data_IF_894371843526
#
_entry.id   IF_894371843526
#
_cell.length_a   1.000
_cell.length_b   1.000
_cell.length_c   1.000
_cell.angle_alpha   90.00
_cell.angle_beta   90.00
_cell.angle_gamma   90.00
#
_symmetry.space_group_name_H-M   'P 1'
#
loop_
_entity.id
_entity.type
_entity.pdbx_description
1 polymer ?
#
# COMPACT_ATOMS: atom_id res chain seq x y z
N UNK A 1 -51.96 7.95 -1.99
CA UNK A 1 -51.07 6.78 -1.78
C UNK A 1 -50.81 5.86 -2.52
N UNK A 2 -50.91 5.37 -3.87
CA UNK A 2 -50.31 4.63 -4.77
C UNK A 2 -49.09 5.02 -5.37
N UNK A 3 -49.03 6.39 -5.45
CA UNK A 3 -47.67 7.28 -6.06
C UNK A 3 -46.77 7.18 -5.27
N UNK A 4 -46.79 6.82 -3.60
CA UNK A 4 -46.20 6.83 -2.75
C UNK A 4 -45.68 5.51 -2.86
N UNK A 5 -46.19 4.10 -2.66
CA UNK A 5 -45.92 2.73 -3.04
C UNK A 5 -44.79 2.14 -4.31
N UNK A 6 -45.02 3.79 -5.44
CA UNK A 6 -44.60 3.21 -6.64
C UNK A 6 -43.14 4.43 -6.57
N UNK A 7 -43.14 5.40 -5.94
CA UNK A 7 -41.83 6.05 -5.19
C UNK A 7 -41.16 5.54 -4.72
N UNK A 8 -41.22 4.66 -3.84
CA UNK A 8 -40.64 3.68 -2.62
C UNK A 8 -40.43 2.46 -3.38
N UNK A 9 -40.71 2.05 -4.43
CA UNK A 9 -40.62 1.00 -4.78
C UNK A 9 -39.68 1.06 -6.01
N UNK A 10 -39.45 2.48 -6.45
CA UNK A 10 -38.37 3.07 -7.31
C UNK A 10 -37.74 3.53 -6.60
N UNK A 11 -37.18 3.76 -5.23
CA UNK A 11 -36.02 3.84 -4.23
C UNK A 11 -35.26 3.10 -4.49
N UNK A 12 -36.12 1.81 -4.02
CA UNK A 12 -35.60 0.40 -3.73
C UNK A 12 -34.57 -0.17 -4.74
N UNK A 13 -35.32 -0.03 -6.00
CA UNK A 13 -34.61 -0.49 -7.20
C UNK A 13 -33.30 0.16 -7.56
N UNK A 14 -33.57 1.46 -6.84
CA UNK A 14 -32.29 2.27 -7.29
C UNK A 14 -31.35 2.13 -6.43
N UNK A 15 -31.48 1.90 -5.00
CA UNK A 15 -30.48 1.14 -4.45
C UNK A 15 -29.95 -0.25 -4.49
N UNK A 16 -31.26 -1.01 -4.93
CA UNK A 16 -30.30 -2.67 -5.42
C UNK A 16 -29.43 -1.89 -6.82
N UNK A 17 -29.54 -1.16 -7.97
CA UNK A 17 -28.77 -1.25 -8.47
C UNK A 17 -27.59 -0.41 -8.75
N UNK A 18 -27.37 0.43 -7.71
CA UNK A 18 -26.46 0.95 -7.15
C UNK A 18 -25.64 0.42 -6.36
N UNK A 19 -26.06 -1.02 -5.48
CA UNK A 19 -25.21 -1.75 -4.77
C UNK A 19 -24.63 -2.71 -5.67
N UNK A 20 -25.04 -3.35 -6.75
CA UNK A 20 -25.19 -4.06 -7.68
C UNK A 20 -23.42 -2.91 -8.34
N UNK A 21 -23.82 -2.08 -9.02
CA UNK A 21 -22.63 -1.62 -9.69
C UNK A 21 -21.42 -0.84 -8.69
N UNK A 22 -21.56 -0.89 -7.58
CA UNK A 22 -20.74 -0.50 -6.59
C UNK A 22 -19.88 -2.03 -6.61
N UNK A 23 -20.60 -2.82 -5.97
CA UNK A 23 -19.53 -4.33 -6.39
C UNK A 23 -19.34 -4.76 -7.55
N UNK A 24 -19.50 -4.25 -8.53
CA UNK A 24 -19.06 -4.58 -10.02
C UNK A 24 -17.62 -4.03 -10.56
N UNK A 25 -17.51 -2.57 -9.51
CA UNK A 25 -16.34 -2.07 -10.11
C UNK A 25 -14.80 -2.82 -9.81
N UNK A 26 -14.48 -2.27 -10.67
CA UNK A 26 -12.81 -3.07 -10.52
C UNK A 26 -11.96 -2.19 -9.19
N UNK A 27 -12.11 -3.30 -7.51
CA UNK A 27 -11.34 -2.50 -6.91
C UNK A 27 -9.88 -2.77 -6.53
N UNK A 28 -9.29 -2.76 -7.84
CA UNK A 28 -7.80 -2.72 -7.95
C UNK A 28 -7.80 -1.50 -8.06
N UNK A 29 -6.30 -0.96 -7.10
CA UNK A 29 -5.50 0.36 -6.78
C UNK A 29 -4.06 0.37 -7.63
N UNK A 30 -3.77 0.92 -8.08
CA UNK A 30 -2.29 1.29 -8.65
C UNK A 30 -1.72 2.58 -7.93
N UNK A 31 -0.75 2.62 -6.91
CA UNK A 31 -0.29 3.72 -6.61
C UNK A 31 1.44 3.82 -7.30
N UNK A 32 2.08 4.99 -7.64
CA UNK A 32 3.43 4.67 -8.40
C UNK A 32 3.88 6.21 -8.14
N UNK A 33 5.37 6.51 -7.40
CA UNK A 33 6.01 7.14 -7.60
C UNK A 33 7.72 7.21 -7.63
N UNK A 34 8.02 7.98 -8.20
CA UNK A 34 9.53 7.72 -8.43
C UNK A 34 10.26 9.20 -7.90
N UNK A 35 11.58 9.04 -7.63
CA UNK A 35 12.22 9.71 -7.11
C UNK A 35 14.23 9.64 -7.38
N UNK A 36 14.77 10.56 -8.07
CA UNK A 36 16.13 10.65 -7.98
C UNK A 36 16.89 10.80 -7.20
N UNK A 37 17.92 9.85 -6.49
CA UNK A 37 18.16 10.19 -5.12
C UNK A 37 20.32 10.09 -5.78
N UNK A 38 20.99 11.18 -5.03
CA UNK A 38 22.26 11.57 -5.47
C UNK A 38 23.20 10.67 -4.54
N UNK A 39 23.12 9.29 -4.86
CA UNK A 39 23.28 8.48 -4.41
C UNK A 39 23.83 6.87 -4.98
N UNK A 40 24.37 6.07 -4.95
CA UNK A 40 24.97 5.02 -5.51
C UNK A 40 23.76 3.97 -5.76
N UNK A 41 23.51 3.20 -7.12
CA UNK A 41 22.22 1.89 -6.47
C UNK A 41 22.56 1.11 -5.24
N UNK A 42 23.87 0.67 -5.09
CA UNK A 42 23.85 -0.47 -3.99
C UNK A 42 23.44 0.32 -2.90
N UNK A 43 24.28 1.59 -2.54
CA UNK A 43 23.60 2.46 -1.32
C UNK A 43 22.17 2.62 -1.21
N UNK A 44 21.42 3.12 -1.98
CA UNK A 44 19.96 3.19 -2.23
C UNK A 44 19.37 1.55 -1.82
N UNK A 45 19.82 1.23 -2.50
CA UNK A 45 18.88 -0.70 -2.81
C UNK A 45 19.37 -0.99 -1.13
N UNK A 46 20.23 -0.84 -0.45
CA UNK A 46 20.81 -1.46 0.57
C UNK A 46 20.28 -0.76 2.13
N UNK A 47 19.86 0.35 1.96
CA UNK A 47 18.95 1.45 2.76
C UNK A 47 17.29 1.11 2.66
N UNK A 48 16.96 0.93 1.76
CA UNK A 48 15.43 0.65 1.70
C UNK A 48 15.37 -1.07 1.66
N UNK A 49 16.35 -1.52 1.46
CA UNK A 49 16.14 -3.38 1.91
C UNK A 49 15.89 -3.60 3.25
N UNK A 50 16.72 -2.64 4.42
CA UNK A 50 16.51 -3.26 5.98
C UNK A 50 15.74 -2.41 6.06
N UNK A 51 14.77 -2.91 7.16
CA UNK A 51 13.58 -2.50 7.30
C UNK A 51 13.75 -1.64 9.17
N UNK A 52 14.81 -1.99 9.35
CA UNK A 52 15.40 -0.99 10.33
C UNK A 52 15.41 0.57 10.05
N UNK A 53 15.77 0.72 8.63
CA UNK A 53 16.18 2.06 8.32
C UNK A 53 14.75 3.28 7.80
N UNK A 54 13.65 2.02 7.62
CA UNK A 54 11.89 2.73 7.14
C UNK A 54 11.82 3.50 7.87
N UNK A 55 12.20 3.65 9.47
CA UNK A 55 11.27 4.35 10.52
C UNK A 55 11.96 6.39 9.93
N UNK A 56 13.17 6.15 9.32
CA UNK A 56 14.11 7.83 8.75
C UNK A 56 13.13 7.94 7.70
N UNK A 57 12.14 7.19 6.97
CA UNK A 57 11.95 7.80 5.68
C UNK A 57 9.95 7.11 5.77
N UNK A 58 9.65 7.15 6.46
CA UNK A 58 8.11 6.40 6.51
C UNK A 58 7.35 7.43 7.17
N UNK A 59 6.27 8.40 6.54
CA UNK A 59 6.12 9.55 7.45
C UNK A 59 4.83 8.91 8.09
N UNK A 60 4.13 7.65 8.31
CA UNK A 60 3.09 7.39 9.03
C UNK A 60 3.49 6.77 10.10
N UNK A 61 4.98 6.02 10.26
CA UNK A 61 5.95 5.82 11.11
C UNK A 61 6.24 7.20 12.34
N UNK A 62 6.83 7.73 11.72
CA UNK A 62 7.68 8.97 12.71
C UNK A 62 6.00 10.04 13.03
N UNK A 63 5.40 10.19 12.37
CA UNK A 63 3.88 11.07 12.45
C UNK A 63 3.36 10.35 13.87
N UNK A 64 3.79 9.12 14.29
CA UNK A 64 2.71 8.68 15.51
C UNK A 64 4.05 7.94 16.29
N UNK A 65 3.63 8.91 17.27
CA UNK A 65 4.77 8.62 18.83
C UNK A 65 4.14 7.38 19.35
N UNK A 66 3.19 6.84 19.59
CA UNK A 66 2.21 5.62 19.87
C UNK A 66 2.89 4.25 19.29
N UNK A 67 3.50 4.37 18.05
CA UNK A 67 3.99 3.47 16.92
C UNK A 67 4.67 2.48 17.52
N UNK A 68 4.30 1.52 17.72
CA UNK A 68 4.96 0.41 17.70
C UNK A 68 5.76 -0.88 16.67
N UNK A 69 7.04 -1.09 16.77
CA UNK A 69 7.28 -1.25 15.56
C UNK A 69 8.22 -2.93 15.96
N UNK A 70 7.56 -3.66 15.02
CA UNK A 70 8.41 -5.32 15.24
C UNK A 70 9.25 -5.60 14.31
N UNK A 71 10.38 -5.85 14.34
CA UNK A 71 11.14 -6.68 12.93
C UNK A 71 11.30 -8.31 13.12
N UNK A 72 11.39 -8.86 12.17
CA UNK A 72 11.63 -10.30 12.19
C UNK A 72 13.02 -10.33 12.39
N UNK A 73 13.55 -11.53 12.60
CA UNK A 73 14.91 -12.10 13.24
C UNK A 73 16.01 -10.87 12.58
N UNK A 74 15.43 -11.42 10.82
CA UNK A 74 16.26 -10.95 9.98
C UNK A 74 15.60 -9.88 9.29
N UNK A 75 16.34 -8.34 9.21
CA UNK A 75 16.13 -7.08 9.04
C UNK A 75 16.08 -6.96 7.45
N UNK A 76 16.67 -7.75 6.66
CA UNK A 76 16.64 -7.05 5.24
C UNK A 76 16.62 -8.43 4.80
N UNK A 77 16.57 -8.49 3.62
CA UNK A 77 16.22 -9.55 2.10
C UNK A 77 14.99 -10.54 2.43
N UNK A 78 14.93 -11.55 1.40
CA UNK A 78 13.79 -12.12 1.57
C UNK A 78 13.65 -12.54 2.59
N UNK A 79 12.18 -12.66 3.05
CA UNK A 79 11.44 -13.35 4.54
C UNK A 79 11.56 -12.32 5.78
N UNK A 80 12.23 -11.56 5.38
CA UNK A 80 12.25 -9.97 6.24
C UNK A 80 10.82 -8.92 6.36
N UNK A 81 10.75 -8.72 7.60
CA UNK A 81 9.23 -8.18 7.67
C UNK A 81 9.42 -7.07 8.66
N UNK A 82 8.81 -6.55 9.06
CA UNK A 82 8.59 -5.10 9.50
C UNK A 82 7.15 -4.94 10.42
N UNK A 83 6.23 -5.18 11.28
CA UNK A 83 5.20 -4.97 11.56
C UNK A 83 5.16 -3.44 12.41
N UNK A 84 4.00 -2.78 12.19
CA UNK A 84 3.66 -1.41 13.08
C UNK A 84 2.47 -1.87 13.60
N UNK A 85 2.13 -0.68 15.02
CA UNK A 85 0.54 -0.61 15.50
C UNK A 85 0.95 0.87 16.77
N UNK A 86 0.11 1.20 15.85
CA UNK A 86 -0.07 2.81 15.89
C UNK A 86 -1.52 3.10 16.44
N UNK A 87 -1.75 4.23 16.75
CA UNK A 87 -2.69 4.64 17.19
C UNK A 87 -4.20 4.87 16.18
N UNK A 88 -3.43 4.71 15.12
CA UNK A 88 -4.71 5.22 13.69
C UNK A 88 -4.02 4.24 12.97
N UNK A 89 -2.96 3.91 12.65
CA UNK A 89 -2.49 2.57 11.32
C UNK A 89 -1.60 1.82 12.07
N UNK A 90 -1.94 0.52 11.44
CA UNK A 90 -1.65 -0.58 11.68
C UNK A 90 -1.37 -1.51 10.30
N UNK A 91 -0.21 -2.31 10.56
CA UNK A 91 -0.12 -3.12 9.07
C UNK A 91 1.26 -3.75 9.55
N UNK A 92 1.65 -4.70 8.19
CA UNK A 92 3.48 -5.03 8.33
C UNK A 92 3.41 -5.31 7.00
N UNK A 93 4.43 -5.50 6.99
CA UNK A 93 5.10 -5.43 5.26
C UNK A 93 6.07 -6.92 5.46
N UNK A 94 6.32 -7.49 4.46
CA UNK A 94 7.72 -8.67 3.96
C UNK A 94 8.19 -8.59 3.16
N UNK A 95 9.22 -9.32 2.61
CA UNK A 95 9.92 -8.59 1.52
C UNK A 95 9.61 -10.48 0.82
N UNK A 96 9.35 -10.81 -0.10
CA UNK A 96 9.35 -11.68 -0.82
C UNK A 96 10.54 -12.05 -1.45
N UNK A 97 10.96 -11.23 -2.30
CA UNK A 97 12.02 -11.56 -3.12
C UNK A 97 13.27 -10.50 -3.23
N UNK A 98 13.90 -10.58 -3.36
CA UNK A 98 14.78 -8.90 -4.31
C UNK A 98 15.59 -9.87 -5.12
N UNK A 99 16.23 -8.90 -6.29
CA UNK A 99 16.89 -9.27 -7.70
C UNK A 99 18.13 -8.39 -7.85
N UNK A 100 19.13 -8.99 -7.31
CA UNK A 100 20.33 -8.18 -7.52
C UNK A 100 19.73 -6.96 -6.38
N UNK A 101 20.90 -6.00 -7.08
CA UNK A 101 20.68 -4.65 -6.28
C UNK A 101 19.55 -3.84 -7.35
N UNK A 102 18.73 -4.12 -7.68
CA UNK A 102 17.74 -3.46 -9.01
C UNK A 102 15.92 -3.92 -8.62
N UNK A 103 16.12 -4.68 -7.67
CA UNK A 103 14.25 -4.46 -7.27
C UNK A 103 14.15 -5.41 -6.09
N UNK A 104 13.15 -4.95 -5.35
CA UNK A 104 12.51 -5.50 -3.96
C UNK A 104 11.09 -5.44 -4.63
N UNK A 105 10.30 -6.49 -3.96
CA UNK A 105 9.16 -7.31 -4.15
C UNK A 105 8.95 -7.58 -2.54
N UNK A 106 7.38 -6.67 -2.27
CA UNK A 106 6.81 -7.03 -1.01
C UNK A 106 5.17 -7.32 -1.00
N UNK A 107 4.93 -7.96 -0.16
CA UNK A 107 3.42 -8.01 0.72
C UNK A 107 3.59 -7.23 1.62
N UNK A 108 2.13 -6.50 1.48
CA UNK A 108 1.72 -5.07 2.52
C UNK A 108 0.27 -5.48 2.93
N UNK A 109 0.32 -4.98 4.18
CA UNK A 109 -1.35 -5.08 4.47
C UNK A 109 -1.00 -3.89 5.61
N UNK A 110 -1.98 -2.73 4.99
CA UNK A 110 -2.13 -1.43 5.72
C UNK A 110 -3.73 -1.10 5.98
N UNK A 111 -3.76 -0.84 7.56
CA UNK A 111 -5.15 -1.21 7.91
C UNK A 111 -6.03 -1.88 7.29
N UNK A 112 -5.92 -3.09 7.07
CA UNK A 112 -6.67 -4.25 6.58
C UNK A 112 -6.55 -4.17 4.90
N UNK A 113 -6.01 -3.62 4.13
CA UNK A 113 -5.91 -3.37 2.67
C UNK A 113 -4.35 -4.09 2.53
N UNK A 114 -4.59 -5.12 1.99
CA UNK A 114 -4.00 -5.87 1.30
C UNK A 114 -3.32 -5.58 -0.05
N UNK A 115 -1.73 -5.40 -0.56
CA UNK A 115 -1.11 -5.02 -1.90
C UNK A 115 0.03 -5.87 -1.80
N UNK A 116 0.36 -5.45 -3.17
CA UNK A 116 1.75 -6.00 -3.43
C UNK A 116 2.47 -4.86 -3.68
N UNK A 117 3.49 -4.83 -3.20
CA UNK A 117 4.71 -3.65 -3.53
C UNK A 117 5.93 -3.49 -4.57
N UNK A 118 6.52 -2.99 -5.37
CA UNK A 118 7.31 -3.31 -6.13
C UNK A 118 8.40 -1.87 -6.01
N UNK A 119 9.91 -2.26 -5.36
CA UNK A 119 10.56 -1.22 -5.89
C UNK A 119 11.88 -1.47 -6.85
N UNK A 120 12.07 -0.29 -7.81
CA UNK A 120 12.73 -0.74 -8.86
C UNK A 120 13.89 0.18 -8.63
N UNK A 121 14.94 -0.39 -8.58
CA UNK A 121 16.60 0.97 -8.87
C UNK A 121 17.39 0.94 -10.23
N UNK A 122 17.86 2.14 -10.50
CA UNK A 122 18.05 2.01 -11.71
C UNK A 122 19.18 3.31 -11.72
N UNK A 123 20.54 2.75 -12.44
CA UNK A 123 21.55 4.17 -12.12
C UNK A 123 20.84 5.03 -13.08
N UNK A 124 21.06 6.20 -12.78
CA UNK A 124 20.98 7.60 -13.89
C UNK A 124 22.16 8.46 -14.04
N UNK A 125 22.65 9.63 -14.84
CA UNK A 125 23.20 10.60 -14.48
C UNK A 125 22.87 11.27 -13.47
N UNK A 126 23.58 11.56 -12.32
CA UNK A 126 23.16 12.12 -11.05
C UNK A 126 23.11 11.02 -9.80
N UNK A 127 22.84 10.07 -9.83
CA UNK A 127 22.32 8.84 -8.92
C UNK A 127 21.22 7.73 -9.33
N UNK A 128 20.86 7.71 -8.51
CA UNK A 128 19.71 6.45 -8.49
C UNK A 128 18.25 6.76 -8.70
N UNK A 129 17.66 6.41 -9.87
CA UNK A 129 16.24 6.63 -10.00
C UNK A 129 15.21 5.21 -9.03
N UNK A 130 14.61 5.86 -8.19
CA UNK A 130 13.97 4.92 -6.97
C UNK A 130 12.62 5.12 -7.71
N UNK A 131 12.13 4.00 -7.91
CA UNK A 131 10.70 3.52 -8.09
C UNK A 131 9.69 2.44 -7.77
N UNK A 132 9.10 3.32 -6.31
CA UNK A 132 7.74 2.24 -5.71
C UNK A 132 6.89 2.52 -6.54
N UNK A 133 6.07 1.45 -6.30
CA UNK A 133 4.81 1.16 -7.23
C UNK A 133 4.03 0.18 -5.84
N UNK A 134 2.79 0.44 -5.70
CA UNK A 134 1.92 -0.86 -4.75
C UNK A 134 0.78 -0.59 -5.73
N UNK A 135 -0.20 -1.90 -5.06
CA UNK A 135 -0.86 -2.76 -6.48
C UNK A 135 -1.96 -3.30 -5.41
N UNK A 136 -3.18 -3.25 -5.45
CA UNK A 136 -3.75 -3.91 -4.48
C UNK A 136 -5.79 -3.56 -4.49
N UNK A 137 -6.31 -4.45 -4.22
CA UNK A 137 -7.36 -4.46 -3.59
C UNK A 137 -8.17 -4.27 -3.04
N UNK A 138 -9.40 -2.97 -3.16
CA UNK A 138 -10.26 -2.62 -2.15
C UNK A 138 -11.62 -3.72 -1.43
N UNK A 139 -12.03 -3.65 -0.72
CA UNK A 139 -13.39 -4.59 -0.48
C UNK A 139 -14.14 -3.86 -0.77
N UNK A 140 -15.48 -4.39 -0.83
CA UNK A 140 -16.74 -3.92 -0.66
C UNK A 140 -16.64 -2.75 0.16
N UNK A 141 -16.40 -2.52 1.17
CA UNK A 141 -16.63 -1.37 2.44
C UNK A 141 -15.58 -0.48 1.34
N UNK A 142 -14.17 -0.79 1.16
CA UNK A 142 -13.84 0.50 0.70
C UNK A 142 -13.96 1.04 -0.51
N UNK A 143 -14.71 0.07 -1.44
CA UNK A 143 -15.14 0.79 -2.49
C UNK A 143 -16.07 1.63 -2.21
N UNK A 144 -17.42 1.45 -1.67
CA UNK A 144 -18.13 2.50 -1.07
C UNK A 144 -17.62 3.87 -0.30
N UNK A 145 -16.44 3.66 0.30
CA UNK A 145 -15.73 4.74 0.92
C UNK A 145 -15.40 5.85 -0.19
N UNK A 146 -14.63 4.92 -1.27
CA UNK A 146 -13.96 5.61 -2.00
C UNK A 146 -15.09 6.43 -3.88
N UNK A 147 -16.53 5.86 -3.45
CA UNK A 147 -17.44 5.98 -4.29
C UNK A 147 -17.89 7.42 -4.21
N UNK A 148 -18.29 7.07 -2.12
CA UNK A 148 -18.67 8.91 -1.80
C UNK A 148 -17.22 9.59 -1.85
#
# INVERSE_FOLDING_TARGET
MRIIKYLFLLFLLTLVALTIYIATQKGNFTVKSSKLINSPKTTVFSYVNDYKNWQKFSSWIDSDKAMKLSYSPITSGSQSSLTWEGSNDNGYIETLYTKGNDSIVQKMEFNGTASEVFWAFKDTVGGTKVTWKSVGKMNFTQKINAFF
#
